data_IF_563687199868
#
_entry.id   IF_563687199868
#
_cell.length_a   1.000
_cell.length_b   1.000
_cell.length_c   1.000
_cell.angle_alpha   90.00
_cell.angle_beta   90.00
_cell.angle_gamma   90.00
#
_symmetry.space_group_name_H-M   'P 1'
#
loop_
_entity.id
_entity.type
_entity.pdbx_description
1 polymer ?
#
# COMPACT_ATOMS: atom_id res chain seq x y z
N UNK A 1 -23.78 11.59 -11.87
CA UNK A 1 -23.06 12.89 -11.13
C UNK A 1 -21.87 12.10 -10.13
N UNK A 2 -22.30 11.15 -9.63
CA UNK A 2 -21.38 10.36 -8.56
C UNK A 2 -20.48 10.06 -9.75
N UNK A 3 -20.73 9.02 -10.36
CA UNK A 3 -20.06 8.74 -11.45
C UNK A 3 -19.06 9.32 -12.14
N UNK A 4 -19.36 10.61 -12.34
CA UNK A 4 -18.16 11.34 -13.70
C UNK A 4 -17.08 12.24 -12.36
N UNK A 5 -17.22 12.30 -11.03
CA UNK A 5 -16.47 12.60 -9.53
C UNK A 5 -15.57 11.65 -9.72
N UNK A 6 -16.64 10.37 -9.42
CA UNK A 6 -15.40 9.15 -9.11
C UNK A 6 -14.44 9.05 -10.36
N UNK A 7 -14.58 9.39 -11.50
CA UNK A 7 -13.73 8.93 -12.98
C UNK A 7 -12.76 9.98 -12.75
N UNK A 8 -13.66 11.39 -12.52
CA UNK A 8 -12.35 12.30 -12.46
C UNK A 8 -11.70 12.39 -11.19
N UNK A 9 -11.81 11.67 -10.08
CA UNK A 9 -10.54 11.41 -8.66
C UNK A 9 -9.95 10.12 -9.21
N UNK A 10 -10.50 9.15 -9.75
CA UNK A 10 -9.54 7.63 -10.34
C UNK A 10 -8.48 8.28 -11.32
N UNK A 11 -8.80 9.28 -12.47
CA UNK A 11 -8.33 10.09 -13.22
C UNK A 11 -6.89 10.63 -12.27
N UNK A 12 -6.99 11.49 -11.48
CA UNK A 12 -6.57 12.39 -10.95
C UNK A 12 -5.21 11.49 -9.62
N UNK A 13 -5.73 10.21 -9.37
CA UNK A 13 -5.45 9.35 -8.33
C UNK A 13 -3.96 8.86 -9.42
N UNK A 14 -4.33 7.46 -10.75
CA UNK A 14 -3.48 7.34 -11.74
C UNK A 14 -2.39 8.30 -12.11
N UNK A 15 -2.38 9.68 -12.48
CA UNK A 15 -1.59 10.19 -12.85
C UNK A 15 -0.58 10.71 -11.82
N UNK A 16 -0.64 10.52 -10.00
CA UNK A 16 0.09 10.71 -9.28
C UNK A 16 0.97 9.54 -8.80
N UNK A 17 1.99 10.52 -8.15
CA UNK A 17 3.13 9.02 -7.93
C UNK A 17 2.74 8.50 -7.08
N UNK A 18 1.79 8.76 -5.84
CA UNK A 18 1.43 7.74 -5.00
C UNK A 18 1.29 6.46 -5.07
N UNK A 19 0.14 6.27 -6.49
CA UNK A 19 -0.46 4.31 -6.77
C UNK A 19 1.19 4.18 -7.42
N UNK A 20 1.95 4.43 -7.66
CA UNK A 20 3.58 3.56 -8.42
C UNK A 20 3.80 3.60 -7.04
N UNK A 21 4.13 4.69 -5.90
CA UNK A 21 4.82 4.06 -4.78
C UNK A 21 4.06 3.21 -4.06
N UNK A 22 3.24 3.07 -3.79
CA UNK A 22 1.67 2.13 -3.13
C UNK A 22 1.98 0.98 -3.53
N UNK A 23 2.27 1.02 -5.11
CA UNK A 23 1.81 -0.34 -5.25
C UNK A 23 3.63 -1.12 -5.54
N UNK A 24 4.89 -0.04 -5.58
CA UNK A 24 6.05 -0.72 -5.23
C UNK A 24 6.20 -1.42 -4.30
N UNK A 25 5.89 -0.71 -3.24
CA UNK A 25 6.10 -1.04 -1.52
C UNK A 25 5.49 -2.33 -1.38
N UNK A 26 3.99 -2.68 -1.89
CA UNK A 26 2.83 -3.66 -1.41
C UNK A 26 3.76 -4.69 -2.37
N UNK A 27 3.98 -4.14 -3.49
CA UNK A 27 5.00 -6.32 -4.20
C UNK A 27 6.39 -5.90 -3.68
N UNK A 28 6.77 -4.71 -2.87
CA UNK A 28 8.71 -5.52 -2.57
C UNK A 28 8.13 -5.94 -1.01
N UNK A 29 6.91 -6.19 -0.26
CA UNK A 29 7.02 -6.60 0.91
C UNK A 29 6.88 -8.10 0.44
N UNK A 30 6.38 -8.58 -0.40
CA UNK A 30 6.58 -10.18 -0.06
C UNK A 30 7.95 -10.96 -1.04
N UNK A 31 8.55 -10.47 -1.49
CA UNK A 31 9.60 -10.63 -2.04
C UNK A 31 11.05 -10.45 -0.54
N UNK A 32 10.54 -9.24 -0.24
CA UNK A 32 11.80 -9.18 1.36
C UNK A 32 11.30 -10.07 1.84
N UNK A 33 10.09 -10.78 2.46
CA UNK A 33 9.85 -11.71 2.76
C UNK A 33 10.29 -13.31 2.60
N UNK A 34 9.97 -13.37 1.11
CA UNK A 34 10.88 -14.42 0.76
C UNK A 34 12.34 -14.66 0.31
N UNK A 35 12.76 -13.79 0.67
CA UNK A 35 14.13 -13.75 0.67
C UNK A 35 14.20 -13.61 2.17
N UNK A 36 13.95 -13.08 3.06
CA UNK A 36 14.04 -13.84 4.75
C UNK A 36 13.66 -15.17 4.74
N UNK A 37 12.46 -15.23 4.13
CA UNK A 37 12.35 -17.29 4.49
C UNK A 37 13.62 -17.86 4.16
N UNK A 38 13.88 -17.55 2.76
CA UNK A 38 15.05 -18.33 2.13
C UNK A 38 16.65 -17.99 3.05
N UNK A 39 16.93 -16.94 3.75
CA UNK A 39 17.89 -17.27 4.79
C UNK A 39 17.88 -17.84 5.72
N UNK A 40 16.30 -18.00 6.59
CA UNK A 40 16.05 -18.93 7.18
C UNK A 40 16.23 -20.20 6.89
N UNK A 41 16.18 -20.79 5.77
CA UNK A 41 16.13 -21.96 5.32
C UNK A 41 17.57 -22.19 4.57
N UNK A 42 18.62 -21.28 4.21
CA UNK A 42 19.73 -22.08 3.80
C UNK A 42 20.79 -20.63 4.67
N UNK A 43 20.74 -20.76 6.16
CA UNK A 43 21.77 -19.98 6.75
C UNK A 43 23.23 -19.96 6.39
N UNK A 44 23.71 -21.16 6.11
CA UNK A 44 25.38 -21.23 5.63
C UNK A 44 25.82 -20.40 3.88
N UNK A 45 24.35 -20.61 3.38
CA UNK A 45 24.98 -20.12 1.97
C UNK A 45 24.39 -18.51 2.25
N UNK A 46 23.48 -17.81 2.64
CA UNK A 46 23.53 -16.23 3.56
C UNK A 46 24.54 -16.46 4.14
N UNK A 47 25.04 -16.98 4.84
CA UNK A 47 26.17 -15.83 5.16
C UNK A 47 27.41 -16.22 4.51
N UNK A 48 27.61 -17.22 3.78
CA UNK A 48 28.90 -16.65 2.64
C UNK A 48 28.45 -15.44 1.75
N UNK A 49 27.13 -14.99 1.15
CA UNK A 49 27.23 -14.20 0.89
C UNK A 49 26.89 -12.48 1.52
N UNK A 50 27.11 -13.01 3.07
CA UNK A 50 27.46 -11.68 3.73
C UNK A 50 25.57 -10.60 4.27
N UNK A 51 25.36 -12.15 3.91
CA UNK A 51 23.48 -11.33 4.15
C UNK A 51 22.97 -11.98 5.63
N UNK A 52 23.99 -12.53 6.58
CA UNK A 52 24.06 -12.72 7.87
C UNK A 52 25.00 -12.43 8.71
N UNK A 53 24.59 -11.47 9.56
CA UNK A 53 25.93 -11.33 10.56
C UNK A 53 26.55 -12.35 11.44
N UNK A 54 27.70 -12.79 11.90
CA UNK A 54 28.07 -13.70 12.59
C UNK A 54 27.19 -13.80 14.10
N UNK A 55 26.43 -12.90 14.94
CA UNK A 55 25.72 -13.13 15.44
C UNK A 55 24.18 -13.44 15.21
N UNK A 56 23.55 -13.32 14.27
CA UNK A 56 22.39 -13.39 14.01
C UNK A 56 21.74 -14.89 14.37
N UNK A 57 21.28 -14.90 15.67
CA UNK A 57 20.30 -16.36 16.30
C UNK A 57 18.96 -16.63 15.80
N UNK A 58 18.81 -16.66 14.53
CA UNK A 58 17.83 -17.33 13.72
C UNK A 58 16.71 -18.55 14.27
N UNK A 59 17.41 -19.34 15.32
CA UNK A 59 16.84 -20.36 15.81
C UNK A 59 15.92 -20.43 16.19
N UNK A 60 14.30 -21.01 16.66
CA UNK A 60 13.32 -20.78 16.64
C UNK A 60 12.05 -20.02 15.10
N UNK A 61 12.72 -20.01 14.43
CA UNK A 61 11.95 -19.49 13.19
C UNK A 61 11.36 -20.53 11.88
N UNK A 62 10.42 -20.60 11.95
CA UNK A 62 10.34 -22.32 10.90
C UNK A 62 9.93 -21.53 9.46
N UNK A 63 10.82 -21.84 8.79
CA UNK A 63 10.79 -21.39 7.12
C UNK A 63 9.74 -22.79 6.61
N UNK A 64 8.56 -22.28 6.84
CA UNK A 64 7.40 -23.37 6.46
C UNK A 64 6.29 -22.65 5.33
N UNK A 65 5.80 -23.29 4.47
CA UNK A 65 4.49 -22.46 3.35
C UNK A 65 3.37 -21.53 5.01
N UNK A 66 3.26 -22.48 5.75
CA UNK A 66 2.29 -22.06 6.29
C UNK A 66 2.62 -20.77 6.96
N UNK A 67 3.44 -20.75 7.83
CA UNK A 67 4.52 -19.42 8.33
C UNK A 67 4.65 -18.30 7.54
N UNK A 68 4.83 -18.14 5.84
CA UNK A 68 5.07 -17.45 4.86
C UNK A 68 3.99 -17.04 5.12
N UNK A 69 3.05 -18.09 4.58
CA UNK A 69 1.10 -17.58 4.41
C UNK A 69 0.86 -16.46 5.33
N UNK A 70 1.20 -16.51 6.65
CA UNK A 70 0.48 -15.85 8.12
C UNK A 70 1.43 -14.62 8.08
N UNK A 71 3.04 -14.72 7.85
CA UNK A 71 3.75 -13.54 8.14
C UNK A 71 3.30 -12.33 6.72
N UNK A 72 2.61 -13.25 5.62
CA UNK A 72 2.38 -12.11 4.33
C UNK A 72 0.74 -11.73 4.67
N UNK A 73 0.20 -12.53 5.19
CA UNK A 73 -1.04 -11.93 5.49
C UNK A 73 -1.13 -10.89 6.59
N UNK A 74 -0.03 -10.96 7.33
CA UNK A 74 0.11 -9.87 8.57
C UNK A 74 0.97 -8.68 8.31
N UNK A 75 1.78 -8.68 7.10
CA UNK A 75 2.40 -8.05 6.39
C UNK A 75 1.44 -6.89 5.63
N UNK A 76 0.34 -7.54 4.95
CA UNK A 76 -0.80 -7.25 4.10
C UNK A 76 -1.57 -6.73 5.07
N UNK A 77 -1.92 -7.01 5.58
CA UNK A 77 -3.04 -6.16 6.78
C UNK A 77 -2.64 -5.35 7.31
N UNK A 78 -1.40 -5.42 7.85
CA UNK A 78 -0.64 -4.03 8.79
C UNK A 78 -0.09 -2.75 7.64
N UNK A 79 0.50 -3.12 6.46
CA UNK A 79 1.01 -2.07 5.57
C UNK A 79 -0.31 -1.66 4.85
N UNK A 80 -1.22 -2.79 4.44
CA UNK A 80 -2.11 -2.32 3.27
C UNK A 80 -3.01 -1.19 4.20
N UNK A 81 -3.37 -1.44 5.33
CA UNK A 81 -4.18 -0.11 6.41
C UNK A 81 -3.13 0.96 6.30
N UNK A 82 -1.92 1.04 6.52
CA UNK A 82 -0.94 1.69 6.34
C UNK A 82 -0.92 2.91 5.22
N UNK A 83 -0.75 1.71 3.78
CA UNK A 83 -0.77 2.47 2.98
C UNK A 83 -2.32 3.30 2.19
N UNK A 84 -3.77 2.37 2.89
CA UNK A 84 -4.94 3.03 2.77
C UNK A 84 -5.07 4.43 3.70
N UNK A 85 -4.18 4.25 5.00
CA UNK A 85 -4.56 5.53 5.38
C UNK A 85 -3.54 6.78 4.89
N UNK A 86 -2.73 6.60 4.34
CA UNK A 86 -1.76 7.22 3.54
C UNK A 86 -2.59 7.92 2.02
N UNK A 87 -2.92 6.92 1.22
CA UNK A 87 -3.66 7.18 0.13
C UNK A 87 -4.90 8.26 0.24
N UNK A 88 -5.66 7.68 1.36
CA UNK A 88 -6.81 9.03 2.16
C UNK A 88 -6.35 10.24 2.36
N UNK A 89 -5.18 10.47 3.26
CA UNK A 89 -4.98 11.84 3.04
C UNK A 89 -3.96 12.07 2.23
N UNK A 90 -3.97 11.40 0.97
CA UNK A 90 -3.48 12.19 -0.22
C UNK A 90 -4.60 12.55 -1.15
N UNK A 91 -5.13 12.07 -1.14
CA UNK A 91 -6.56 12.10 -1.75
C UNK A 91 -7.11 13.88 -1.32
N UNK A 92 -7.28 14.10 0.14
CA UNK A 92 -7.88 15.24 0.38
C UNK A 92 -6.69 16.28 1.01
N UNK A 93 -5.79 15.74 0.77
CA UNK A 93 -5.30 16.43 1.27
C UNK A 93 -4.63 17.37 0.08
N UNK A 94 -4.21 16.90 -1.24
CA UNK A 94 -4.13 17.32 -2.82
C UNK A 94 -4.89 19.33 -2.60
N UNK A 95 -6.16 18.93 -2.41
CA UNK A 95 -7.24 20.03 -2.58
C UNK A 95 -6.90 21.14 -1.92
N UNK A 96 -6.22 21.30 -0.59
CA UNK A 96 -5.61 22.06 0.18
C UNK A 96 -4.23 22.76 -0.41
N UNK A 97 -3.47 21.48 -1.17
CA UNK A 97 -2.21 22.15 -1.09
C UNK A 97 -1.75 22.47 -2.43
N UNK A 98 -3.45 22.38 -3.38
CA UNK A 98 -3.29 23.05 -4.75
C UNK A 98 -4.17 23.69 -4.49
N UNK A 99 -4.30 24.60 -3.47
CA UNK A 99 -5.78 25.70 -3.30
C UNK A 99 -6.72 25.50 -3.87
N UNK A 100 -7.00 24.47 -4.57
CA UNK A 100 -8.25 23.97 -5.22
C UNK A 100 -10.05 24.00 -4.28
N UNK A 101 -9.53 23.53 -3.24
CA UNK A 101 -10.39 23.66 -2.25
C UNK A 101 -11.92 24.62 -2.68
N UNK A 102 -11.55 25.97 -2.53
CA UNK A 102 -12.40 26.64 -2.51
C UNK A 102 -13.23 26.94 -3.91
N UNK A 103 -12.29 26.67 -4.80
CA UNK A 103 -13.21 26.58 -6.23
C UNK A 103 -14.08 25.35 -6.39
N UNK A 104 -13.92 23.92 -5.69
CA UNK A 104 -14.61 22.68 -5.32
C UNK A 104 -15.77 23.15 -4.59
N UNK A 105 -15.60 24.06 -3.28
CA UNK A 105 -16.54 24.38 -2.70
C UNK A 105 -17.98 25.52 -3.09
N UNK A 106 -17.42 26.06 -4.39
CA UNK A 106 -17.90 26.83 -5.12
C UNK A 106 -19.16 26.16 -6.20
N UNK A 107 -19.08 25.07 -6.75
CA UNK A 107 -19.70 24.12 -7.34
C UNK A 107 -20.91 23.65 -6.79
N UNK A 108 -22.28 23.67 -7.29
CA UNK A 108 -23.46 23.62 -7.00
C UNK A 108 -23.25 21.67 -7.18
N UNK A 109 -22.39 21.15 -6.34
CA UNK A 109 -22.42 19.48 -5.91
C UNK A 109 -22.35 19.46 -4.41
N UNK A 110 -23.15 18.54 -3.92
CA UNK A 110 -23.02 18.34 -2.39
C UNK A 110 -21.86 17.90 -2.27
N UNK A 111 -21.04 18.45 -0.45
CA UNK A 111 -19.88 18.17 -0.25
C UNK A 111 -19.46 16.72 0.45
N UNK A 112 -20.67 16.05 0.62
CA UNK A 112 -21.14 14.39 0.83
C UNK A 112 -20.44 14.06 -0.60
N UNK A 113 -20.84 13.90 -1.88
CA UNK A 113 -20.98 13.48 -2.93
C UNK A 113 -19.22 13.59 -3.33
N UNK A 114 -18.42 14.58 -2.61
CA UNK A 114 -16.71 14.55 -2.99
C UNK A 114 -16.39 13.49 -2.21
N UNK A 115 -16.55 13.83 -0.80
CA UNK A 115 -15.89 12.71 0.36
C UNK A 115 -15.92 11.26 -0.25
N UNK A 116 -17.27 10.55 -0.56
CA UNK A 116 -18.24 9.91 -0.65
C UNK A 116 -16.82 9.21 -2.25
N UNK A 117 -17.01 9.70 -3.27
CA UNK A 117 -16.34 9.54 -4.11
C UNK A 117 -14.71 9.05 -4.32
N UNK A 118 -14.17 10.23 -3.28
CA UNK A 118 -12.59 9.74 -2.51
C UNK A 118 -12.45 8.85 -1.84
N UNK A 119 -13.16 8.10 -1.31
CA UNK A 119 -13.25 6.86 -0.62
C UNK A 119 -13.45 5.92 -0.87
N UNK A 120 -14.49 5.71 -1.94
CA UNK A 120 -14.69 4.81 -3.22
C UNK A 120 -13.38 4.17 -4.31
N UNK A 121 -12.93 5.84 -4.64
CA UNK A 121 -11.71 5.69 -5.41
C UNK A 121 -10.61 4.75 -4.30
N UNK A 122 -10.46 5.13 -3.51
CA UNK A 122 -9.35 4.79 -2.09
C UNK A 122 -9.56 3.15 -1.84
N UNK A 123 -10.93 3.13 -1.70
CA UNK A 123 -11.27 1.61 -1.30
C UNK A 123 -10.96 0.68 -2.16
N UNK A 124 -11.37 1.11 -3.99
CA UNK A 124 -11.29 0.52 -5.19
C UNK A 124 -9.25 0.26 -5.08
N UNK A 125 -8.94 1.42 -5.04
CA UNK A 125 -7.21 1.41 -5.41
C UNK A 125 -6.76 0.18 -4.05
N UNK A 126 -7.48 0.24 -2.89
CA UNK A 126 -6.59 -0.15 -1.47
C UNK A 126 -7.19 -2.13 -1.96
N UNK A 127 -8.35 -2.51 -2.34
CA UNK A 127 -8.56 -3.69 -3.03
C UNK A 127 -7.88 -3.96 -3.93
N UNK A 128 -7.87 -3.46 -5.02
CA UNK A 128 -6.74 -3.67 -6.01
C UNK A 128 -5.01 -3.77 -5.65
N UNK A 129 -4.77 -3.27 -4.80
CA UNK A 129 -3.40 -3.39 -4.11
C UNK A 129 -3.14 -4.89 -3.35
N UNK A 130 -4.20 -5.04 -2.27
CA UNK A 130 -4.65 -5.93 -2.04
C UNK A 130 -4.55 -7.69 -2.83
N UNK A 131 -5.26 -7.56 -3.82
CA UNK A 131 -5.66 -8.74 -5.14
C UNK A 131 -4.14 -8.56 -5.92
N UNK A 132 -3.72 -7.84 -5.48
CA UNK A 132 -2.18 -8.39 -6.92
C UNK A 132 -0.85 -8.79 -5.96
#
# INVERSE_FOLDING_TARGET
>A
MIGTVVVTEFIKLRRSVVPWITLAVMLAGPWVLALFMWIIREPERAASLGLLGTKANLAGLEATWPAFGNYVSVLVGAAGMLVLAFVVAHLFGREYADGTAKNMLALPVPRAAFGVAKLVVAACWWLFLVAA
#
